data_IF_356227538729
#
_entry.id   IF_356227538729
#
_cell.length_a   1.000
_cell.length_b   1.000
_cell.length_c   1.000
_cell.angle_alpha   90.00
_cell.angle_beta   90.00
_cell.angle_gamma   90.00
#
_symmetry.space_group_name_H-M   'P 1'
#
loop_
_entity.id
_entity.type
_entity.pdbx_description
1 polymer ?
#
# COMPACT_ATOMS: atom_id res chain seq x y z
N UNK A 1 17.86 2.47 18.93
CA UNK A 1 16.81 2.92 17.47
C UNK A 1 15.67 1.46 17.42
N UNK A 2 14.41 1.88 17.68
CA UNK A 2 13.66 0.45 17.44
C UNK A 2 12.89 1.43 16.00
N UNK A 3 13.68 0.57 15.30
CA UNK A 3 13.48 0.72 13.36
C UNK A 3 11.91 0.66 13.49
N UNK A 4 11.51 1.33 12.59
CA UNK A 4 10.31 1.27 12.21
C UNK A 4 10.97 0.47 10.95
N UNK A 5 10.10 -0.44 10.55
CA UNK A 5 9.70 -1.57 9.49
C UNK A 5 8.94 -0.46 8.28
N UNK A 6 9.43 0.81 7.96
CA UNK A 6 8.50 1.55 7.20
C UNK A 6 10.06 1.31 5.81
N UNK A 7 9.29 1.56 4.79
CA UNK A 7 9.78 1.61 3.62
C UNK A 7 9.35 2.71 2.83
N UNK A 8 10.13 3.89 2.64
CA UNK A 8 9.72 4.73 1.76
C UNK A 8 9.18 4.02 -0.07
N UNK A 9 8.17 4.61 -0.58
CA UNK A 9 7.63 4.67 -1.54
C UNK A 9 8.63 4.86 -3.08
N UNK A 10 9.09 5.47 -2.57
CA UNK A 10 10.36 6.28 -3.84
C UNK A 10 11.70 5.65 -3.57
N UNK A 11 11.76 4.55 -2.52
CA UNK A 11 12.95 3.66 -2.34
C UNK A 11 12.26 2.53 -2.86
N UNK A 12 11.32 1.33 -2.27
CA UNK A 12 10.89 0.66 -2.87
C UNK A 12 9.13 0.27 -3.22
N UNK A 13 8.73 -0.26 -4.19
CA UNK A 13 6.97 -0.40 -4.28
C UNK A 13 6.88 -1.56 -3.55
N UNK A 14 5.83 -1.81 -2.66
CA UNK A 14 5.28 -3.42 -2.02
C UNK A 14 5.17 -4.01 -3.75
N UNK A 15 5.09 -5.68 -3.34
CA UNK A 15 4.83 -6.29 -4.26
C UNK A 15 3.45 -5.95 -4.67
N UNK A 16 3.21 -6.01 -5.71
CA UNK A 16 1.81 -6.13 -6.49
C UNK A 16 0.84 -7.29 -5.94
N UNK A 17 -0.55 -6.71 -5.44
CA UNK A 17 -1.13 -7.75 -4.65
C UNK A 17 -1.01 -7.81 -3.44
N UNK A 18 -0.09 -7.39 -2.78
CA UNK A 18 0.30 -8.20 -1.50
C UNK A 18 0.05 -6.92 -0.64
N UNK A 19 -0.86 -7.71 0.75
CA UNK A 19 -1.57 -6.33 1.99
C UNK A 19 0.06 -6.00 2.66
N UNK A 20 -0.36 -4.27 1.87
CA UNK A 20 0.94 -3.35 3.30
C UNK A 20 0.13 -2.31 4.42
N UNK A 21 0.58 -2.05 5.19
CA UNK A 21 -0.20 -1.15 6.14
C UNK A 21 1.05 0.20 5.75
N UNK A 22 0.00 1.00 5.04
CA UNK A 22 0.53 2.68 5.31
C UNK A 22 -0.17 3.32 6.30
N UNK A 23 -0.08 4.55 6.25
CA UNK A 23 -0.72 5.66 7.19
C UNK A 23 -0.97 6.51 6.58
N UNK A 24 -2.30 6.99 6.17
CA UNK A 24 -3.28 7.92 5.37
C UNK A 24 -3.21 9.18 6.63
N UNK A 25 -3.00 10.19 6.51
CA UNK A 25 -3.09 11.11 7.20
C UNK A 25 -3.04 11.00 9.11
N UNK A 26 -1.70 9.94 9.24
CA UNK A 26 -1.69 9.88 10.33
C UNK A 26 -2.42 8.10 11.21
N UNK A 27 -3.57 7.67 10.31
CA UNK A 27 -3.93 6.30 10.28
C UNK A 27 -3.76 5.44 9.60
N UNK A 28 -2.95 4.50 10.28
CA UNK A 28 -2.57 2.99 9.67
C UNK A 28 -4.29 2.86 8.73
N UNK A 29 -3.69 2.11 7.95
CA UNK A 29 -4.88 1.52 6.82
C UNK A 29 -4.07 0.04 6.10
N UNK A 30 -4.75 -0.87 5.80
CA UNK A 30 -4.20 -1.79 5.23
C UNK A 30 -4.68 -1.28 3.35
N UNK A 31 -3.47 -1.74 2.58
CA UNK A 31 -3.99 -1.12 1.29
C UNK A 31 -3.38 -2.62 0.37
N UNK A 32 -3.47 -2.46 -0.94
CA UNK A 32 -2.87 -3.40 -1.76
C UNK A 32 -2.27 -2.32 -3.38
N UNK A 33 -1.28 -2.99 -3.81
CA UNK A 33 -1.07 -2.46 -5.02
C UNK A 33 -1.47 -2.88 -5.89
N UNK A 34 -1.97 -2.36 -7.05
CA UNK A 34 -2.63 -3.16 -8.20
C UNK A 34 -2.74 -2.27 -9.63
N UNK A 35 -2.19 -3.12 -10.29
CA UNK A 35 -2.14 -2.89 -11.67
C UNK A 35 -3.64 -2.32 -12.36
N UNK A 36 -3.58 -0.89 -13.03
CA UNK A 36 -4.66 -0.65 -13.74
C UNK A 36 -4.71 -0.77 -15.04
N UNK A 37 -5.19 -1.40 -16.01
CA UNK A 37 -5.46 -1.26 -17.30
C UNK A 37 -6.01 0.40 -18.01
N UNK A 38 -5.32 1.37 -18.11
CA UNK A 38 -5.90 2.02 -19.39
C UNK A 38 -6.21 1.36 -20.51
N UNK A 39 -7.47 2.42 -20.56
CA UNK A 39 -7.64 1.73 -22.29
C UNK A 39 -6.67 1.67 -23.50
N UNK A 40 -6.01 2.23 -23.24
CA UNK A 40 -4.95 1.81 -24.15
C UNK A 40 -3.74 1.10 -23.76
N UNK A 41 -3.80 -0.36 -24.55
CA UNK A 41 -3.32 -1.51 -24.19
C UNK A 41 -1.56 -1.55 -23.77
N UNK A 42 -0.75 -0.61 -24.10
CA UNK A 42 0.25 -0.03 -23.91
C UNK A 42 0.62 0.76 -22.38
N UNK A 43 -0.53 1.59 -21.60
CA UNK A 43 0.00 2.40 -20.97
C UNK A 43 -0.81 1.66 -19.40
N UNK A 44 0.17 0.89 -18.61
CA UNK A 44 0.27 -0.07 -17.44
C UNK A 44 0.56 1.42 -16.27
N UNK A 45 -0.86 1.58 -15.08
CA UNK A 45 -0.68 2.31 -14.51
C UNK A 45 -0.74 1.20 -12.77
N UNK A 46 -0.30 1.94 -11.69
CA UNK A 46 -0.71 1.63 -10.63
C UNK A 46 -1.61 2.30 -9.39
N UNK A 47 -2.37 1.79 -8.74
CA UNK A 47 -3.36 2.17 -7.73
C UNK A 47 -2.98 1.28 -6.77
N UNK A 48 -3.29 2.05 -5.27
CA UNK A 48 -3.55 1.87 -4.05
C UNK A 48 -4.99 1.39 -4.03
N UNK A 49 -5.74 0.40 -3.28
CA UNK A 49 -6.59 -0.19 -2.97
C UNK A 49 -6.60 -0.71 -1.73
N UNK A 50 -8.24 -0.20 -0.97
CA UNK A 50 -8.09 -0.44 0.59
C UNK A 50 -9.27 -1.24 0.78
N UNK A 51 -9.26 -1.79 1.31
CA UNK A 51 -10.06 -2.89 1.62
C UNK A 51 -11.72 -2.68 2.53
N UNK A 52 -11.28 -1.47 2.97
CA UNK A 52 -12.44 -1.37 4.28
C UNK A 52 -13.14 0.05 4.37
N UNK A 53 -12.72 1.22 2.92
CA UNK A 53 -13.45 2.23 3.07
C UNK A 53 -13.91 2.78 1.97
N UNK A 54 -15.61 3.01 2.05
CA UNK A 54 -15.98 3.58 0.61
C UNK A 54 -15.61 4.99 0.86
N UNK A 55 -15.00 5.38 -0.04
CA UNK A 55 -15.75 7.26 -0.60
C UNK A 55 -14.78 7.97 -1.55
N UNK A 56 -13.62 7.34 -1.59
CA UNK A 56 -12.33 8.41 -2.19
C UNK A 56 -11.38 7.00 -3.02
N UNK A 57 -10.99 8.02 -4.26
CA UNK A 57 -9.53 6.82 -4.11
C UNK A 57 -8.63 7.62 -3.86
N UNK A 58 -7.56 6.39 -3.41
CA UNK A 58 -6.39 7.03 -2.86
C UNK A 58 -5.68 7.21 -3.90
N UNK A 59 -5.09 8.74 -4.33
CA UNK A 59 -3.77 9.13 -4.97
C UNK A 59 -2.48 8.26 -4.51
N UNK A 60 -2.07 7.91 -5.53
CA UNK A 60 -0.67 6.86 -5.56
C UNK A 60 0.85 7.77 -4.52
N UNK A 61 0.08 9.01 -5.25
CA UNK A 61 0.83 10.23 -4.36
C UNK A 61 0.88 10.12 -2.71
N UNK A 62 -0.47 9.99 -2.11
CA UNK A 62 -0.46 10.27 -1.04
C UNK A 62 -0.01 8.73 0.19
N UNK A 63 0.51 7.92 -0.29
CA UNK A 63 1.12 7.20 0.09
C UNK A 63 2.83 7.49 0.12
N UNK A 64 3.26 7.96 1.17
CA UNK A 64 4.75 7.78 1.12
C UNK A 64 5.53 7.21 2.01
N UNK A 65 4.74 5.82 2.81
CA UNK A 65 5.56 4.84 3.36
C UNK A 65 4.72 3.83 3.72
N UNK A 66 5.13 2.54 3.36
CA UNK A 66 4.35 1.61 3.57
C UNK A 66 5.38 0.51 4.98
N UNK A 67 4.56 -0.41 5.19
CA UNK A 67 5.23 -1.60 5.99
C UNK A 67 5.08 -2.67 5.69
N UNK A 68 5.71 -4.09 6.10
CA UNK A 68 4.90 -5.47 5.72
C UNK A 68 4.21 -5.52 6.77
N UNK A 69 3.03 -6.20 6.65
CA UNK A 69 2.24 -6.80 7.42
C UNK A 69 2.93 -7.66 8.40
N UNK A 70 2.82 -7.36 10.08
CA UNK A 70 3.66 -8.15 10.81
C UNK A 70 2.63 -10.04 10.61
N UNK A 71 3.85 -10.45 10.87
CA UNK A 71 3.49 -12.03 10.65
C UNK A 71 2.99 -12.05 11.69
N UNK A 72 1.25 -12.59 11.56
CA UNK A 72 0.19 -13.19 12.57
C UNK A 72 0.81 -13.55 13.96
N UNK A 73 1.36 -13.72 15.22
CA UNK A 73 1.64 -14.42 16.02
C UNK A 73 1.08 -15.75 16.45
N UNK A 74 1.69 -16.71 15.79
CA UNK A 74 1.36 -17.81 16.20
C UNK A 74 0.68 -17.56 17.60
N UNK A 75 -0.44 -17.88 17.81
CA UNK A 75 -1.05 -18.59 18.76
C UNK A 75 -0.61 -19.58 19.32
N UNK A 76 0.62 -19.59 20.85
CA UNK A 76 0.01 -20.74 21.67
C UNK A 76 -0.75 -21.66 22.17
#
# INVERSE_FOLDING_TARGET
>A
MQGTNRVKCSERLPVIGDPVIAFLDGTPVVLFLNRVNLNDEITLSLQWEATYFPNKPIKFSDVEYWMPIPPMPEGE
#
